data_IF_153789063250
#
_entry.id   IF_153789063250
#
_cell.length_a   1.000
_cell.length_b   1.000
_cell.length_c   1.000
_cell.angle_alpha   90.00
_cell.angle_beta   90.00
_cell.angle_gamma   90.00
#
_symmetry.space_group_name_H-M   'P 1'
#
loop_
_entity.id
_entity.type
_entity.pdbx_description
1 polymer ?
#
# COMPACT_ATOMS: atom_id res chain seq x y z
N UNK A 1 -29.91 -19.85 -23.49
CA UNK A 1 -30.96 -19.34 -23.35
C UNK A 1 -31.58 -18.13 -22.85
N UNK A 2 -31.93 -17.12 -23.74
CA UNK A 2 -32.05 -15.76 -23.54
C UNK A 2 -33.22 -15.61 -22.82
N UNK A 3 -32.74 -14.58 -22.01
CA UNK A 3 -34.25 -13.81 -21.21
C UNK A 3 -34.22 -12.34 -21.21
N UNK A 4 -34.93 -11.89 -21.72
CA UNK A 4 -35.46 -10.76 -22.29
C UNK A 4 -36.14 -9.59 -20.75
N UNK A 5 -35.17 -8.71 -20.68
CA UNK A 5 -36.14 -8.13 -19.20
C UNK A 5 -36.46 -7.06 -19.89
N UNK A 6 -37.96 -7.16 -19.22
CA UNK A 6 -39.11 -5.58 -20.21
C UNK A 6 -38.73 -4.59 -19.58
N UNK A 7 -38.18 -3.18 -19.77
CA UNK A 7 -37.49 -1.85 -19.78
C UNK A 7 -39.40 -1.67 -19.11
N UNK A 8 -39.54 -1.56 -17.99
CA UNK A 8 -40.30 -0.65 -17.34
C UNK A 8 -40.59 -0.68 -15.70
N UNK A 9 -39.44 0.50 -15.57
CA UNK A 9 -39.35 0.93 -13.91
C UNK A 9 -37.92 1.41 -12.96
N UNK A 10 -37.15 1.96 -13.66
CA UNK A 10 -36.10 2.89 -13.56
C UNK A 10 -36.22 4.13 -13.16
N UNK A 11 -36.12 4.11 -11.43
CA UNK A 11 -36.05 5.81 -11.00
C UNK A 11 -34.77 6.82 -11.36
N UNK A 12 -35.10 8.00 -11.75
CA UNK A 12 -34.19 8.76 -11.95
C UNK A 12 -32.47 8.90 -11.17
N UNK A 13 -31.16 8.71 -11.78
CA UNK A 13 -30.23 9.42 -11.27
C UNK A 13 -29.69 8.69 -9.93
N UNK A 14 -28.94 8.24 -10.00
CA UNK A 14 -28.07 7.85 -9.09
C UNK A 14 -26.98 6.91 -10.10
N UNK A 15 -25.61 7.83 -10.37
CA UNK A 15 -24.51 7.23 -10.64
C UNK A 15 -23.88 5.64 -10.42
N UNK A 16 -24.82 4.69 -10.16
CA UNK A 16 -23.75 3.19 -9.67
C UNK A 16 -22.62 2.58 -10.55
N UNK A 17 -21.17 3.27 -10.52
CA UNK A 17 -20.21 2.17 -11.37
C UNK A 17 -20.88 1.03 -10.95
N UNK A 18 -21.84 0.52 -12.06
CA UNK A 18 -21.50 -1.25 -11.40
C UNK A 18 -19.95 -1.88 -12.13
N UNK A 19 -19.84 -2.35 -10.90
CA UNK A 19 -18.24 -3.16 -11.21
C UNK A 19 -18.87 -4.75 -11.65
N UNK A 20 -18.82 -4.85 -12.41
CA UNK A 20 -19.32 -5.86 -13.42
C UNK A 20 -17.77 -7.07 -13.52
N UNK A 21 -17.66 -8.29 -12.60
CA UNK A 21 -16.47 -9.02 -12.96
C UNK A 21 -17.07 -9.65 -14.02
N UNK A 22 -16.79 -9.31 -15.20
CA UNK A 22 -16.86 -10.73 -16.29
C UNK A 22 -15.71 -11.48 -16.29
N UNK A 23 -15.96 -12.95 -16.76
CA UNK A 23 -15.21 -13.89 -16.34
C UNK A 23 -15.66 -14.42 -18.11
N UNK A 24 -14.36 -14.44 -19.02
CA UNK A 24 -14.40 -14.24 -20.50
C UNK A 24 -13.98 -15.80 -20.50
N UNK A 25 -14.40 -16.89 -20.60
CA UNK A 25 -13.90 -18.17 -20.50
C UNK A 25 -13.60 -18.11 -22.77
N UNK A 26 -12.05 -17.36 -22.76
CA UNK A 26 -11.89 -18.34 -24.05
C UNK A 26 -11.17 -19.43 -24.31
N UNK A 27 -12.17 -20.03 -24.84
CA UNK A 27 -11.60 -21.67 -25.40
C UNK A 27 -11.18 -20.91 -26.84
N UNK A 28 -9.49 -21.81 -27.12
CA UNK A 28 -8.73 -21.74 -28.21
C UNK A 28 -8.03 -22.24 -28.03
N UNK A 29 -8.12 -23.38 -29.32
CA UNK A 29 -7.04 -24.37 -29.41
C UNK A 29 -5.49 -23.58 -29.88
N UNK A 30 -5.05 -23.79 -28.87
CA UNK A 30 -3.28 -23.19 -29.41
C UNK A 30 -3.61 -22.00 -27.66
N UNK A 31 -2.28 -22.34 -27.35
CA UNK A 31 -2.17 -21.59 -25.92
C UNK A 31 -1.87 -20.00 -25.55
N UNK A 32 -2.62 -19.35 -26.76
CA UNK A 32 -2.44 -17.97 -26.30
C UNK A 32 -3.23 -17.03 -25.42
N UNK A 33 -2.50 -16.92 -24.83
CA UNK A 33 -2.94 -15.71 -23.43
C UNK A 33 -3.39 -14.25 -24.26
N UNK A 34 -5.06 -13.87 -24.12
CA UNK A 34 -5.16 -12.63 -24.35
C UNK A 34 -5.29 -11.83 -23.56
N UNK A 35 -4.99 -10.73 -23.41
CA UNK A 35 -4.95 -9.40 -22.44
C UNK A 35 -6.17 -8.72 -22.99
N UNK A 36 -6.86 -8.59 -22.19
CA UNK A 36 -8.33 -7.63 -22.19
C UNK A 36 -7.89 -6.35 -21.60
N UNK A 37 -7.79 -5.13 -22.18
CA UNK A 37 -8.24 -3.65 -21.21
C UNK A 37 -9.34 -3.38 -21.62
N UNK A 38 -10.49 -3.14 -20.24
CA UNK A 38 -11.53 -2.60 -20.87
C UNK A 38 -11.21 -1.31 -20.42
N UNK A 39 -12.27 0.30 -21.28
CA UNK A 39 -12.12 1.62 -21.50
C UNK A 39 -13.33 1.63 -21.22
N UNK A 40 -13.73 2.29 -20.47
CA UNK A 40 -15.30 3.17 -20.72
C UNK A 40 -15.21 4.48 -21.26
N UNK A 41 -15.55 4.74 -22.19
CA UNK A 41 -15.85 5.90 -22.96
C UNK A 41 -17.13 7.07 -23.00
N UNK A 42 -16.57 8.26 -23.39
CA UNK A 42 -18.06 9.00 -22.41
C UNK A 42 -19.44 8.96 -23.63
N UNK A 43 -20.08 7.59 -24.14
CA UNK A 43 -20.65 7.11 -24.44
C UNK A 43 -21.18 5.71 -24.11
N UNK A 44 -20.71 5.46 -22.89
CA UNK A 44 -21.15 4.03 -22.25
C UNK A 44 -20.45 3.29 -23.24
N UNK A 45 -19.98 2.87 -24.39
CA UNK A 45 -18.85 2.20 -24.94
C UNK A 45 -18.00 1.43 -24.45
N UNK A 46 -17.92 0.27 -24.57
CA UNK A 46 -17.00 -0.66 -23.93
C UNK A 46 -15.86 -1.16 -25.54
N UNK A 47 -14.83 -0.40 -25.31
CA UNK A 47 -13.73 -1.05 -26.05
C UNK A 47 -12.53 -2.16 -25.40
N UNK A 48 -13.17 -3.47 -26.59
CA UNK A 48 -12.31 -4.14 -26.49
C UNK A 48 -11.02 -4.76 -27.10
N UNK A 49 -10.06 -4.10 -26.82
CA UNK A 49 -8.94 -3.96 -27.29
C UNK A 49 -8.00 -5.38 -26.55
N UNK A 50 -7.93 -6.21 -27.68
CA UNK A 50 -7.21 -7.67 -27.89
C UNK A 50 -5.73 -7.00 -28.82
N UNK A 51 -4.52 -7.51 -27.94
CA UNK A 51 -3.44 -7.97 -28.65
C UNK A 51 -2.73 -9.41 -28.52
N UNK A 52 -2.19 -9.83 -29.62
CA UNK A 52 -1.68 -10.66 -29.88
C UNK A 52 -0.31 -11.18 -28.94
N UNK A 53 0.28 -11.97 -28.00
CA UNK A 53 1.26 -12.11 -26.96
C UNK A 53 2.77 -12.53 -28.28
N UNK A 54 2.11 -13.17 -29.23
CA UNK A 54 3.54 -13.52 -30.20
C UNK A 54 4.30 -12.57 -30.35
N UNK A 55 3.65 -11.33 -31.03
CA UNK A 55 4.65 -9.97 -31.61
C UNK A 55 5.78 -9.62 -30.84
N UNK A 56 4.93 -9.72 -29.19
CA UNK A 56 5.73 -9.13 -28.36
C UNK A 56 6.86 -9.77 -27.59
N UNK A 57 6.79 -11.02 -28.19
CA UNK A 57 7.59 -12.13 -27.37
C UNK A 57 9.34 -11.71 -28.04
N UNK A 58 9.21 -11.35 -29.62
CA UNK A 58 10.89 -11.23 -29.84
C UNK A 58 11.46 -9.80 -30.36
N UNK A 59 10.04 -8.80 -29.52
CA UNK A 59 10.72 -7.20 -29.63
C UNK A 59 10.94 -7.13 -27.54
N UNK A 60 10.75 -8.02 -27.19
CA UNK A 60 11.23 -8.08 -25.73
C UNK A 60 12.47 -8.40 -25.21
N UNK A 61 13.29 -9.12 -26.13
CA UNK A 61 14.50 -9.65 -25.30
C UNK A 61 15.88 -9.18 -25.11
N UNK A 62 15.76 -7.52 -25.51
CA UNK A 62 16.70 -6.58 -25.21
C UNK A 62 16.25 -5.23 -24.86
N UNK A 63 15.37 -4.97 -24.09
CA UNK A 63 14.97 -3.72 -23.69
C UNK A 63 15.59 -3.48 -22.32
N UNK A 64 16.09 -2.60 -21.82
CA UNK A 64 16.71 -1.92 -20.31
C UNK A 64 15.52 -1.97 -19.51
N UNK A 65 15.94 -2.87 -18.58
CA UNK A 65 14.61 -3.49 -17.59
C UNK A 65 14.58 -2.94 -15.80
N UNK A 66 14.08 -2.30 -15.52
CA UNK A 66 13.89 -2.35 -14.06
C UNK A 66 12.95 -3.43 -13.49
N UNK A 67 13.51 -3.88 -12.28
CA UNK A 67 13.08 -5.08 -11.82
C UNK A 67 12.33 -4.43 -10.13
N UNK A 68 11.14 -4.65 -10.17
CA UNK A 68 10.53 -4.43 -8.59
C UNK A 68 10.13 -5.68 -8.18
N UNK A 69 11.08 -5.81 -6.76
CA UNK A 69 10.44 -7.14 -6.29
C UNK A 69 9.33 -6.84 -5.25
N UNK A 70 8.22 -7.48 -5.30
CA UNK A 70 7.15 -7.30 -4.54
C UNK A 70 6.01 -6.38 -4.97
N UNK A 71 4.54 -6.98 -4.83
CA UNK A 71 3.63 -6.38 -5.76
C UNK A 71 2.84 -5.45 -4.16
N UNK A 72 3.38 -5.49 -3.04
CA UNK A 72 2.87 -4.47 -1.89
C UNK A 72 2.87 -3.25 -1.75
N UNK A 73 2.55 -2.46 -1.04
CA UNK A 73 2.37 -0.61 -1.17
C UNK A 73 3.48 -0.05 -1.33
N UNK A 74 4.54 -0.41 -0.99
CA UNK A 74 5.63 -0.12 -0.98
C UNK A 74 6.52 -0.29 -2.52
N UNK A 75 6.16 -1.36 -3.26
CA UNK A 75 6.19 -2.16 -4.20
C UNK A 75 5.72 -1.45 -5.55
N UNK A 76 4.25 -1.13 -5.45
CA UNK A 76 3.32 -0.66 -6.40
C UNK A 76 3.60 0.97 -6.34
N UNK A 77 3.42 1.43 -5.26
CA UNK A 77 3.73 2.95 -5.41
C UNK A 77 4.85 3.16 -6.19
N UNK A 78 6.10 2.59 -5.64
CA UNK A 78 7.70 2.72 -6.80
C UNK A 78 7.44 2.30 -7.90
N UNK A 79 6.87 1.53 -8.43
CA UNK A 79 6.89 1.06 -9.74
C UNK A 79 6.13 1.84 -10.24
N UNK A 80 5.01 2.44 -9.96
CA UNK A 80 4.22 3.55 -10.58
C UNK A 80 5.16 5.12 -10.75
N UNK A 81 5.67 5.32 -9.95
CA UNK A 81 6.07 6.43 -9.35
C UNK A 81 7.65 6.43 -10.26
N UNK A 82 8.20 5.35 -10.61
CA UNK A 82 9.26 4.85 -11.43
C UNK A 82 8.30 4.83 -13.07
N UNK A 83 7.53 4.79 -13.50
CA UNK A 83 6.88 4.36 -14.71
C UNK A 83 6.42 6.07 -14.76
N UNK A 84 5.42 6.94 -14.19
CA UNK A 84 5.70 8.13 -14.58
C UNK A 84 7.10 9.22 -14.59
N UNK A 85 8.25 8.65 -13.97
CA UNK A 85 9.54 9.59 -14.25
C UNK A 85 9.83 9.23 -15.48
N UNK A 86 9.54 7.64 -16.10
CA UNK A 86 10.58 7.09 -17.40
C UNK A 86 9.65 7.95 -18.15
N UNK A 87 8.05 7.79 -18.23
CA UNK A 87 7.33 8.39 -19.25
C UNK A 87 7.75 9.98 -19.71
N UNK A 88 7.55 10.40 -18.62
CA UNK A 88 8.26 12.23 -18.71
C UNK A 88 9.00 12.71 -19.11
N UNK A 89 10.33 11.32 -19.16
CA UNK A 89 11.60 11.83 -19.39
C UNK A 89 12.09 11.08 -20.54
N UNK A 90 10.83 10.40 -21.61
CA UNK A 90 10.78 9.79 -22.68
C UNK A 90 11.85 8.81 -22.08
N UNK A 91 12.21 8.02 -20.94
CA UNK A 91 13.72 7.10 -21.85
C UNK A 91 12.99 5.57 -21.65
N UNK A 92 13.69 4.85 -22.53
CA UNK A 92 13.04 3.64 -23.29
C UNK A 92 13.28 2.57 -21.82
N UNK A 93 12.80 2.26 -21.49
CA UNK A 93 12.98 1.58 -20.27
C UNK A 93 12.02 0.89 -19.47
N UNK A 94 11.41 -0.56 -19.34
CA UNK A 94 10.82 -1.33 -18.76
C UNK A 94 10.68 -1.16 -17.04
N UNK A 95 9.16 -1.14 -16.89
CA UNK A 95 9.47 -1.63 -15.40
C UNK A 95 8.59 -3.17 -15.27
N UNK A 96 9.27 -3.96 -14.28
CA UNK A 96 8.44 -5.32 -14.38
C UNK A 96 8.51 -5.53 -12.96
N UNK A 97 7.33 -5.75 -12.21
CA UNK A 97 6.86 -6.37 -11.17
C UNK A 97 6.95 -7.95 -11.08
N UNK A 98 8.38 -8.01 -10.06
CA UNK A 98 8.47 -9.86 -9.52
C UNK A 98 7.79 -10.03 -8.38
N UNK A 99 6.64 -10.98 -7.97
CA UNK A 99 6.26 -10.64 -6.85
C UNK A 99 5.72 -12.40 -6.64
N UNK A 100 5.56 -12.62 -5.85
CA UNK A 100 4.92 -14.17 -5.62
C UNK A 100 3.46 -14.31 -5.05
N UNK A 101 3.11 -13.01 -5.24
CA UNK A 101 1.56 -12.44 -5.12
C UNK A 101 1.27 -11.42 -5.72
N UNK A 102 0.33 -11.01 -6.23
CA UNK A 102 -0.47 -9.71 -6.80
C UNK A 102 -1.78 -9.78 -6.15
N UNK A 103 -1.71 -7.83 -5.67
CA UNK A 103 -2.94 -7.84 -5.80
C UNK A 103 -4.74 -8.68 -5.85
N UNK A 104 -4.99 -8.60 -4.99
CA UNK A 104 -6.32 -9.67 -5.14
C UNK A 104 -7.54 -9.38 -4.51
N UNK A 105 -8.73 -9.70 -4.19
CA UNK A 105 -9.88 -9.53 -3.35
C UNK A 105 -9.74 -10.42 -2.34
N UNK A 106 -9.35 -9.93 -0.90
CA UNK A 106 -9.13 -10.90 -0.01
C UNK A 106 -9.58 -12.32 0.62
N UNK A 107 -9.07 -13.53 -0.13
CA UNK A 107 -9.59 -14.83 0.47
C UNK A 107 -9.09 -15.43 1.18
N UNK A 108 -9.03 -17.25 1.80
CA UNK A 108 -8.89 -17.57 2.71
C UNK A 108 -7.29 -18.19 2.39
N UNK A 109 -7.11 -18.09 0.65
CA UNK A 109 -5.88 -18.31 0.33
C UNK A 109 -4.47 -17.13 0.17
N UNK A 110 -4.90 -15.66 0.22
CA UNK A 110 -3.96 -14.46 0.58
C UNK A 110 -2.98 -15.40 1.75
N UNK A 111 -2.32 -14.42 1.27
CA UNK A 111 -1.12 -15.01 2.39
C UNK A 111 -0.72 -14.12 3.52
N UNK A 112 -1.05 -14.62 4.43
CA UNK A 112 -0.58 -13.72 5.82
C UNK A 112 0.67 -12.58 6.09
N UNK A 113 1.93 -13.29 5.17
CA UNK A 113 3.15 -12.57 4.73
C UNK A 113 3.18 -11.18 3.43
N UNK A 114 1.81 -11.45 2.67
CA UNK A 114 1.42 -10.29 1.98
C UNK A 114 1.06 -9.08 3.10
N UNK A 115 1.70 -8.36 3.76
CA UNK A 115 1.49 -7.69 4.81
C UNK A 115 0.26 -6.21 4.04
N UNK A 116 0.34 -5.48 2.86
CA UNK A 116 -0.47 -5.09 2.48
C UNK A 116 -1.72 -4.85 2.36
N UNK A 117 -2.22 -6.71 2.08
CA UNK A 117 -3.75 -6.56 1.72
C UNK A 117 -4.46 -6.60 3.13
N UNK A 118 -3.34 -7.30 4.69
CA UNK A 118 -3.92 -6.91 5.70
C UNK A 118 -4.32 -5.82 6.66
N UNK A 119 -3.89 -4.69 6.44
CA UNK A 119 -3.68 -3.23 6.69
C UNK A 119 -5.09 -2.74 7.02
N UNK A 120 -4.92 -1.67 7.93
CA UNK A 120 -6.36 -0.72 7.97
C UNK A 120 -6.91 -0.04 6.83
N UNK A 121 -5.82 0.65 6.43
CA UNK A 121 -4.81 0.97 6.37
C UNK A 121 -5.26 2.94 6.53
N UNK A 122 -5.23 3.44 8.20
CA UNK A 122 -5.49 5.14 8.38
C UNK A 122 -4.10 5.41 7.98
N UNK A 123 -4.01 6.90 7.61
CA UNK A 123 -2.90 7.85 8.24
C UNK A 123 -3.11 8.37 9.22
N UNK A 124 -1.88 8.06 10.28
CA UNK A 124 -1.70 8.81 11.57
C UNK A 124 -0.68 9.20 11.76
N UNK A 125 -0.44 10.75 11.86
CA UNK A 125 0.71 11.57 12.09
C UNK A 125 0.81 10.59 13.66
N UNK A 126 2.71 11.30 13.94
CA UNK A 126 3.16 10.84 14.94
C UNK A 126 3.54 11.96 14.75
N UNK A 127 4.45 12.55 16.39
CA UNK A 127 5.09 13.65 16.56
C UNK A 127 6.76 13.38 16.21
N UNK A 128 7.16 14.90 15.35
CA UNK A 128 8.54 14.44 15.07
C UNK A 128 9.68 14.31 16.51
N UNK A 129 9.97 13.59 16.81
CA UNK A 129 11.09 13.81 18.07
C UNK A 129 12.44 12.71 17.60
N UNK A 130 12.61 12.81 16.65
CA UNK A 130 14.01 11.81 15.96
C UNK A 130 14.37 12.34 14.63
N UNK A 131 15.59 12.16 14.00
CA UNK A 131 15.60 12.54 12.51
C UNK A 131 15.25 11.23 11.54
N UNK A 132 14.90 10.23 12.13
CA UNK A 132 14.13 8.91 11.42
C UNK A 132 12.64 10.20 11.06
N UNK A 133 12.06 9.89 12.23
CA UNK A 133 10.84 10.94 12.63
C UNK A 133 11.00 11.88 11.77
N UNK A 134 11.59 12.83 11.74
CA UNK A 134 11.78 13.87 10.46
C UNK A 134 11.60 13.37 9.15
N UNK A 135 12.06 12.86 8.69
CA UNK A 135 12.78 11.82 7.41
C UNK A 135 11.24 11.25 6.97
N UNK A 136 10.28 10.56 8.02
CA UNK A 136 9.18 9.65 7.87
C UNK A 136 8.11 10.85 8.05
N UNK A 137 8.35 11.88 8.45
CA UNK A 137 6.96 12.94 8.22
C UNK A 137 6.90 14.00 7.04
N UNK A 138 8.01 13.93 6.11
CA UNK A 138 8.55 14.37 4.35
C UNK A 138 7.96 13.49 4.03
N UNK A 139 7.65 12.08 4.19
CA UNK A 139 7.12 10.85 3.46
C UNK A 139 5.40 11.33 3.48
N UNK A 140 4.89 11.35 4.95
CA UNK A 140 3.81 11.10 5.37
C UNK A 140 3.06 12.31 4.44
N UNK A 141 3.58 13.72 4.48
CA UNK A 141 3.45 14.80 4.03
C UNK A 141 3.14 14.57 2.22
N UNK A 142 4.24 13.42 1.74
CA UNK A 142 4.14 13.58 0.30
C UNK A 142 2.85 12.57 0.32
N UNK A 143 2.93 11.59 0.43
CA UNK A 143 1.59 10.46 0.50
C UNK A 143 0.12 11.30 0.94
N UNK A 144 -0.03 12.20 1.57
CA UNK A 144 -1.18 12.82 2.06
C UNK A 144 -1.29 13.94 0.36
N UNK A 145 -0.30 15.13 0.07
CA UNK A 145 -0.46 15.63 -1.33
C UNK A 145 -0.95 14.48 -2.23
N UNK A 146 0.04 13.26 -2.27
CA UNK A 146 -1.18 12.47 -3.41
C UNK A 146 -1.86 12.02 -3.55
N UNK A 147 -2.75 11.65 -2.03
CA UNK A 147 -3.95 11.04 -1.76
C UNK A 147 -5.28 11.84 -2.15
N UNK A 148 -4.80 13.14 -1.82
CA UNK A 148 -5.62 14.41 -1.86
C UNK A 148 -5.81 14.52 -4.00
N UNK A 149 -4.65 14.53 -4.27
CA UNK A 149 -4.47 14.79 -5.86
C UNK A 149 -5.50 13.26 -6.37
N UNK A 150 -5.41 12.14 -6.04
CA UNK A 150 -5.60 10.84 -6.34
C UNK A 150 -7.40 11.21 -5.89
N UNK A 151 -7.89 11.49 -4.75
CA UNK A 151 -8.94 11.37 -4.39
C UNK A 151 -10.08 12.30 -5.13
N UNK A 152 -9.38 13.49 -5.89
CA UNK A 152 -10.48 14.51 -7.22
C UNK A 152 -9.88 13.55 -8.27
N UNK A 153 -9.19 12.73 -8.62
CA UNK A 153 -8.94 12.30 -10.00
C UNK A 153 -9.33 10.64 -10.37
N UNK A 154 -9.41 9.91 -9.24
CA UNK A 154 -9.64 8.35 -8.96
C UNK A 154 -10.67 8.14 -7.81
N UNK A 155 -11.95 8.40 -8.08
CA UNK A 155 -12.63 8.50 -6.66
C UNK A 155 -13.00 6.94 -6.62
N UNK A 156 -12.49 5.78 -7.45
CA UNK A 156 -13.02 4.50 -7.35
C UNK A 156 -11.14 4.10 -6.85
N UNK A 157 -10.41 4.51 -6.49
CA UNK A 157 -9.36 4.17 -5.75
C UNK A 157 -9.47 3.46 -4.02
N UNK A 158 -10.14 3.78 -3.78
CA UNK A 158 -10.52 3.16 -2.49
C UNK A 158 -10.00 4.23 -1.51
N UNK A 159 -9.81 5.43 -1.51
CA UNK A 159 -9.79 6.66 -0.77
C UNK A 159 -11.05 7.35 -0.01
N UNK A 160 -10.72 7.14 1.57
CA UNK A 160 -11.97 7.28 2.51
C UNK A 160 -11.63 9.02 2.99
N UNK A 161 -11.62 9.84 2.62
CA UNK A 161 -11.79 11.22 3.66
C UNK A 161 -12.48 11.09 4.74
N UNK A 162 -11.94 11.17 5.92
CA UNK A 162 -12.81 11.34 7.65
C UNK A 162 -12.63 11.53 8.27
N UNK A 163 -12.81 11.95 9.82
CA UNK A 163 -12.48 12.64 10.58
C UNK A 163 -11.34 11.55 11.82
N UNK A 164 -10.05 11.51 11.95
CA UNK A 164 -9.13 11.04 13.14
C UNK A 164 -9.09 11.46 14.79
N UNK A 165 -9.18 10.48 15.28
CA UNK A 165 -9.48 11.00 16.59
C UNK A 165 -8.04 9.81 17.45
N UNK A 166 -7.82 10.35 17.84
CA UNK A 166 -6.31 9.68 18.95
C UNK A 166 -6.31 10.27 20.49
N UNK A 167 -6.24 8.80 21.35
CA UNK A 167 -6.74 9.15 22.54
C UNK A 167 -5.36 8.49 23.58
N UNK A 168 -4.70 9.31 23.95
CA UNK A 168 -3.64 8.97 24.84
C UNK A 168 -3.28 9.03 26.08
N UNK A 169 -3.48 7.82 26.86
CA UNK A 169 -3.22 7.06 28.70
C UNK A 169 -2.63 8.16 28.82
N UNK A 170 -0.95 8.03 27.97
CA UNK A 170 0.30 8.61 28.76
C UNK A 170 0.97 9.41 27.72
N UNK A 171 0.82 10.15 27.20
CA UNK A 171 1.36 10.91 26.07
C UNK A 171 2.88 11.29 26.18
N UNK A 172 3.34 11.31 25.63
CA UNK A 172 4.80 12.21 25.36
C UNK A 172 4.94 13.71 25.31
N UNK A 173 5.58 14.32 26.30
CA UNK A 173 5.67 15.73 25.46
C UNK A 173 5.66 16.17 24.14
N UNK A 174 6.33 15.08 23.28
CA UNK A 174 6.38 15.68 21.90
C UNK A 174 5.29 15.64 21.38
N UNK A 175 4.08 14.85 22.28
CA UNK A 175 2.45 14.67 21.47
C UNK A 175 1.96 16.18 22.11
N UNK A 176 2.41 16.30 22.98
CA UNK A 176 1.75 17.98 24.00
C UNK A 176 2.00 18.86 23.51
N UNK A 177 3.20 18.79 22.60
CA UNK A 177 3.83 19.91 21.53
C UNK A 177 3.57 20.13 20.47
N UNK A 178 3.43 18.67 19.98
CA UNK A 178 2.74 18.44 18.89
C UNK A 178 1.53 18.74 18.34
N UNK A 179 0.17 19.09 18.89
CA UNK A 179 -1.09 19.12 19.20
C UNK A 179 -1.66 20.76 19.77
N UNK A 180 -0.09 21.38 20.15
CA UNK A 180 -0.21 22.65 21.17
C UNK A 180 -1.09 23.69 19.97
N UNK A 181 -0.21 23.51 18.79
CA UNK A 181 -0.21 24.76 18.01
C UNK A 181 -1.04 24.29 16.47
N UNK A 182 -1.94 24.23 16.08
CA UNK A 182 -2.31 24.01 15.15
C UNK A 182 -1.55 24.24 13.50
N UNK A 183 -0.47 25.21 13.62
CA UNK A 183 0.28 25.69 12.61
C UNK A 183 1.06 24.45 12.61
N UNK A 184 1.89 23.96 13.77
CA UNK A 184 2.70 23.27 13.48
C UNK A 184 2.60 21.49 13.16
N UNK A 185 1.11 20.84 13.62
CA UNK A 185 0.94 19.92 13.31
C UNK A 185 0.15 20.07 11.89
N UNK A 186 0.05 21.28 11.21
CA UNK A 186 -0.09 21.81 9.73
C UNK A 186 1.02 21.20 9.35
N UNK A 187 1.67 22.25 9.22
CA UNK A 187 3.43 21.86 8.93
C UNK A 187 3.71 20.42 9.08
N UNK A 188 3.75 19.92 9.71
CA UNK A 188 4.22 18.35 9.77
C UNK A 188 3.53 17.14 9.43
N UNK A 189 2.21 17.62 8.96
CA UNK A 189 1.41 16.42 8.65
C UNK A 189 0.73 16.70 7.32
N UNK A 190 0.77 18.07 7.16
CA UNK A 190 -0.31 18.47 5.88
C UNK A 190 -2.28 17.96 6.10
N UNK A 191 -2.09 17.65 7.19
CA UNK A 191 -3.81 17.65 8.04
C UNK A 191 -4.25 18.53 8.44
N UNK A 192 -5.78 18.56 8.55
CA UNK A 192 -6.21 20.38 8.45
C UNK A 192 -7.45 19.43 10.03
N UNK A 193 -7.76 20.99 10.66
CA UNK A 193 -9.12 20.65 11.35
C UNK A 193 -8.38 20.09 12.64
N UNK A 194 -7.13 20.21 13.07
CA UNK A 194 -7.06 19.31 14.48
C UNK A 194 -7.65 20.36 15.69
N UNK A 195 -7.73 19.59 16.68
CA UNK A 195 -8.83 20.48 17.47
C UNK A 195 -8.14 19.23 19.10
N UNK A 196 -7.75 19.73 19.91
CA UNK A 196 -7.45 18.78 21.07
C UNK A 196 -8.79 18.90 21.85
N UNK A 197 -9.25 17.35 22.53
CA UNK A 197 -10.65 17.34 22.79
C UNK A 197 -10.63 17.80 24.11
N UNK A 198 -11.71 18.60 24.71
CA UNK A 198 -11.65 18.75 25.87
C UNK A 198 -11.61 17.65 27.20
N UNK A 199 -11.70 17.87 28.91
CA UNK A 199 -11.55 16.68 29.41
C UNK A 199 -12.97 15.75 29.64
N UNK A 200 -13.65 16.36 29.51
CA UNK A 200 -15.24 15.72 29.67
C UNK A 200 -15.64 15.06 28.41
N UNK A 201 -14.56 14.91 27.30
CA UNK A 201 -14.94 14.09 25.99
C UNK A 201 -14.13 13.11 25.98
N UNK A 202 -12.94 13.08 27.12
CA UNK A 202 -12.01 11.94 26.97
C UNK A 202 -12.99 10.42 27.55
N UNK A 203 -12.42 9.17 27.15
CA UNK A 203 -13.04 8.44 27.71
C UNK A 203 -12.07 7.92 29.04
N UNK A 204 -12.45 7.26 29.35
CA UNK A 204 -11.93 7.24 31.26
C UNK A 204 -10.98 6.24 30.67
N UNK A 205 -9.67 6.82 31.82
CA UNK A 205 -8.55 6.52 32.00
C UNK A 205 -7.28 7.33 30.92
N UNK A 206 -8.31 7.97 29.86
CA UNK A 206 -7.22 9.19 28.84
C UNK A 206 -7.04 10.37 29.32
N UNK A 207 -5.46 10.81 29.02
CA UNK A 207 -5.10 11.94 29.56
C UNK A 207 -4.77 13.14 28.78
N UNK A 208 -5.05 12.82 27.34
CA UNK A 208 -5.41 13.51 26.09
C UNK A 208 -6.07 12.92 24.65
N UNK A 209 -6.74 13.66 24.25
CA UNK A 209 -7.23 13.25 22.74
C UNK A 209 -7.19 14.97 22.11
N UNK A 210 -7.51 14.07 20.54
CA UNK A 210 -7.47 15.16 19.88
C UNK A 210 -7.97 14.63 18.38
N UNK A 211 -8.39 15.42 17.28
CA UNK A 211 -9.02 14.84 16.19
C UNK A 211 -8.52 15.72 14.89
N UNK A 212 -8.90 15.43 14.42
CA UNK A 212 -8.30 16.14 12.80
C UNK A 212 -8.56 15.36 11.72
N UNK A 213 -8.88 15.75 9.81
CA UNK A 213 -9.26 15.29 8.83
C UNK A 213 -7.95 14.75 8.55
N UNK A 214 -8.47 13.13 8.12
CA UNK A 214 -7.64 12.45 7.64
C UNK A 214 -8.37 11.61 6.25
N UNK A 215 -7.39 10.15 5.74
CA UNK A 215 -7.77 9.32 5.05
C UNK A 215 -7.19 7.87 5.92
N UNK A 216 -8.31 6.91 5.36
CA UNK A 216 -8.34 5.48 5.31
C UNK A 216 -8.47 5.66 4.25
N UNK A 217 -7.98 4.02 4.13
CA UNK A 217 -8.06 3.63 2.57
C UNK A 217 -8.70 1.72 2.62
N UNK A 218 -8.97 1.23 1.66
CA UNK A 218 -9.54 0.09 1.22
C UNK A 218 -8.22 -0.72 0.56
N UNK A 219 -7.21 -0.72 1.17
CA UNK A 219 -5.97 -1.40 1.16
C UNK A 219 -6.15 -2.49 0.13
N UNK A 220 -6.90 -3.38 -0.28
CA UNK A 220 -6.80 -4.20 -1.21
C UNK A 220 -7.53 -3.92 -2.63
N UNK A 221 -8.64 -2.43 -2.57
CA UNK A 221 -8.87 -1.96 -3.40
C UNK A 221 -7.81 -1.19 -3.54
N UNK A 222 -7.20 -0.25 -2.92
CA UNK A 222 -6.06 0.45 -3.54
C UNK A 222 -4.60 -0.13 -4.19
N UNK A 223 -4.49 -1.05 -3.53
CA UNK A 223 -3.05 -2.03 -4.48
C UNK A 223 -4.04 -2.23 -5.46
N UNK A 224 -4.83 -2.90 -5.79
CA UNK A 224 -5.51 -4.01 -6.99
C UNK A 224 -5.49 -2.30 -7.87
N UNK A 225 -6.20 -0.93 -7.30
CA UNK A 225 -6.28 0.48 -8.41
C UNK A 225 -4.53 0.71 -8.87
N UNK A 226 -4.01 0.56 -7.95
CA UNK A 226 -2.84 0.40 -8.55
C UNK A 226 -1.62 0.13 -9.52
N UNK A 227 -2.26 -1.39 -8.92
CA UNK A 227 -1.82 -2.59 -10.26
C UNK A 227 -1.95 -2.08 -11.51
N UNK A 228 -3.82 -1.63 -11.86
CA UNK A 228 -4.07 -1.62 -12.95
C UNK A 228 -3.68 -0.84 -13.57
N UNK A 229 -3.30 0.36 -12.89
CA UNK A 229 -2.98 1.63 -13.47
C UNK A 229 -1.14 1.76 -14.32
N UNK A 230 -0.53 0.62 -12.81
CA UNK A 230 1.03 0.33 -13.43
C UNK A 230 0.85 -0.60 -15.26
N UNK A 231 -0.14 -0.95 -14.96
CA UNK A 231 -0.12 -2.05 -16.15
C UNK A 231 -1.03 -1.70 -17.62
N UNK A 232 -1.77 -0.84 -17.32
CA UNK A 232 -2.23 0.59 -18.18
C UNK A 232 -1.41 1.21 -18.72
N UNK A 233 -0.19 1.43 -18.23
CA UNK A 233 0.53 2.29 -18.42
C UNK A 233 2.03 1.48 -19.13
N UNK A 234 1.76 0.74 -19.46
CA UNK A 234 2.80 -0.60 -20.18
C UNK A 234 3.92 -1.68 -19.44
N UNK A 235 3.49 -1.14 -17.76
CA UNK A 235 3.98 -2.27 -16.53
C UNK A 235 4.39 -3.50 -17.12
N UNK A 236 4.44 -4.82 -16.75
CA UNK A 236 4.43 -5.48 -16.91
C UNK A 236 4.92 -6.79 -15.31
N UNK A 237 4.11 -7.67 -15.43
CA UNK A 237 4.50 -8.46 -13.96
C UNK A 237 4.52 -9.87 -14.04
N UNK A 238 5.77 -10.76 -13.04
CA UNK A 238 5.34 -11.96 -13.00
C UNK A 238 5.38 -12.53 -11.69
N UNK A 239 4.43 -13.70 -11.70
CA UNK A 239 4.25 -14.65 -10.56
C UNK A 239 5.35 -15.37 -10.02
N UNK A 240 6.42 -14.43 -9.51
CA UNK A 240 7.37 -16.13 -9.30
C UNK A 240 7.53 -15.67 -7.30
N UNK A 241 7.96 -16.26 -6.44
CA UNK A 241 8.59 -16.14 -5.79
C UNK A 241 10.21 -16.74 -5.39
N UNK A 242 11.00 -15.64 -5.37
CA UNK A 242 12.19 -15.27 -4.98
C UNK A 242 13.07 -15.86 -3.94
N UNK A 243 13.86 -16.58 -3.90
CA UNK A 243 14.64 -16.94 -2.73
C UNK A 243 15.94 -15.67 -1.95
N UNK A 244 16.23 -15.39 -2.73
CA UNK A 244 16.71 -13.73 -3.18
C UNK A 244 16.48 -12.80 -3.68
N UNK A 245 17.25 -11.51 -3.69
CA UNK A 245 16.84 -10.31 -4.60
C UNK A 245 17.89 -10.60 -5.74
N UNK A 246 19.16 -11.41 -5.27
CA UNK A 246 20.19 -11.48 -6.52
C UNK A 246 19.61 -12.43 -7.76
N UNK A 247 18.31 -12.95 -7.61
CA UNK A 247 17.69 -13.98 -8.29
C UNK A 247 16.99 -13.12 -9.23
N UNK A 248 16.89 -11.48 -8.96
CA UNK A 248 15.93 -10.65 -10.01
C UNK A 248 16.72 -10.49 -11.40
N UNK A 249 17.81 -10.05 -11.30
CA UNK A 249 19.06 -10.12 -12.19
C UNK A 249 18.98 -11.31 -13.32
N UNK A 250 18.59 -12.36 -13.10
CA UNK A 250 18.12 -13.59 -13.97
C UNK A 250 17.08 -13.69 -15.22
N UNK A 251 15.74 -12.70 -14.51
CA UNK A 251 14.58 -12.34 -14.62
C UNK A 251 14.41 -11.66 -16.13
N UNK A 252 15.13 -10.86 -16.63
CA UNK A 252 15.43 -9.90 -17.58
C UNK A 252 16.85 -10.16 -18.17
N UNK A 253 16.93 -10.55 -19.37
CA UNK A 253 18.31 -10.41 -20.18
C UNK A 253 19.08 -8.82 -19.60
N UNK A 254 18.60 -7.73 -20.09
CA UNK A 254 18.94 -6.49 -19.77
C UNK A 254 18.28 -5.58 -18.26
N UNK A 255 18.66 -6.60 -16.99
CA UNK A 255 18.13 -5.38 -15.66
C UNK A 255 19.15 -4.51 -15.37
N UNK A 256 18.74 -3.28 -15.50
CA UNK A 256 19.36 -2.27 -14.99
C UNK A 256 20.01 -2.03 -13.55
N UNK A 257 19.03 -2.10 -12.81
CA UNK A 257 18.56 -2.36 -11.36
C UNK A 257 17.49 -3.18 -10.58
N UNK A 258 17.40 -3.48 -9.29
CA UNK A 258 16.69 -3.94 -9.15
C UNK A 258 15.68 -3.30 -7.84
N UNK A 259 14.82 -2.92 -7.65
CA UNK A 259 14.14 -2.26 -6.53
C UNK A 259 13.78 -3.43 -5.35
N UNK A 260 14.17 -3.58 -4.57
CA UNK A 260 13.81 -5.25 -3.32
C UNK A 260 12.80 -3.86 -2.43
N UNK A 261 11.76 -4.03 -2.55
CA UNK A 261 10.10 -3.77 -2.08
C UNK A 261 10.04 -5.52 -1.36
N UNK A 262 9.92 -6.18 -0.67
CA UNK A 262 9.64 -7.70 -0.46
C UNK A 262 9.33 -7.41 1.04
N UNK A 263 8.91 -6.36 1.34
CA UNK A 263 8.25 -6.21 2.62
C UNK A 263 9.58 -6.74 4.05
N UNK A 264 10.13 -7.99 4.16
CA UNK A 264 11.11 -8.66 5.12
C UNK A 264 12.53 -8.63 4.69
N UNK A 265 12.95 -8.47 3.51
CA UNK A 265 14.45 -7.92 2.79
C UNK A 265 15.15 -9.66 2.98
N UNK A 266 14.42 -10.63 2.18
CA UNK A 266 14.99 -11.36 1.77
C UNK A 266 16.46 -12.49 3.29
N UNK A 267 15.71 -12.68 4.49
CA UNK A 267 16.33 -12.96 5.81
C UNK A 267 17.27 -11.83 6.10
N UNK A 268 16.78 -10.65 6.32
CA UNK A 268 17.63 -9.70 7.11
C UNK A 268 16.63 -9.61 8.62
N UNK A 269 18.18 -10.18 9.47
CA UNK A 269 18.33 -10.51 10.72
C UNK A 269 17.45 -9.70 11.62
N UNK A 270 17.10 -8.00 10.87
CA UNK A 270 16.80 -7.15 11.71
C UNK A 270 15.38 -6.96 11.36
N UNK A 271 14.62 -7.89 10.33
CA UNK A 271 13.20 -7.89 10.42
C UNK A 271 12.21 -8.75 10.98
N UNK A 272 11.43 -9.03 11.50
CA UNK A 272 10.59 -9.54 11.77
C UNK A 272 8.86 -9.01 12.23
N UNK A 273 8.33 -9.85 12.17
CA UNK A 273 6.98 -10.34 11.81
C UNK A 273 6.17 -9.14 13.19
N UNK A 274 4.94 -8.68 13.05
CA UNK A 274 4.24 -8.24 14.09
C UNK A 274 2.97 -8.05 13.61
N UNK A 275 2.36 -9.28 14.60
CA UNK A 275 0.40 -9.68 14.09
C UNK A 275 -0.18 -8.46 14.24
N UNK A 276 -1.56 -8.52 13.69
CA UNK A 276 -2.42 -7.38 13.36
C UNK A 276 -3.88 -8.01 13.37
N UNK A 277 -4.92 -7.67 13.73
CA UNK A 277 -6.90 -8.50 13.49
C UNK A 277 -7.67 -7.36 13.33
N UNK A 278 -8.87 -7.49 12.93
CA UNK A 278 -9.57 -6.57 12.15
C UNK A 278 -11.17 -7.47 12.24
N UNK A 279 -12.10 -6.43 12.50
CA UNK A 279 -13.75 -6.13 12.38
C UNK A 279 -14.75 -5.22 12.17
N UNK A 280 -15.55 -4.93 11.51
CA UNK A 280 -16.77 -4.18 11.76
C UNK A 280 -17.34 -2.75 11.82
N UNK A 281 -18.03 -2.05 11.12
CA UNK A 281 -18.05 -1.03 10.17
C UNK A 281 -17.94 0.76 11.04
N UNK A 282 -16.94 1.44 10.89
CA UNK A 282 -17.50 3.08 11.68
C UNK A 282 -17.61 4.12 10.65
N UNK A 283 -17.81 5.25 11.52
CA UNK A 283 -17.92 6.82 10.67
C UNK A 283 -16.82 7.60 10.41
N UNK A 284 -16.19 7.33 11.48
CA UNK A 284 -14.61 7.32 11.84
C UNK A 284 -13.36 6.58 12.09
N UNK A 285 -12.53 7.06 11.63
CA UNK A 285 -10.54 6.18 12.32
C UNK A 285 -10.63 6.73 13.90
N UNK A 286 -10.33 6.03 14.83
CA UNK A 286 -10.16 5.96 16.33
C UNK A 286 -8.92 5.21 16.60
N UNK A 287 -8.01 5.69 17.23
CA UNK A 287 -6.99 5.02 18.06
C UNK A 287 -6.55 5.64 19.33
N UNK A 288 -6.55 4.60 20.38
CA UNK A 288 -6.36 4.69 21.69
C UNK A 288 -4.94 4.01 22.04
N UNK A 289 -4.10 4.31 22.55
CA UNK A 289 -2.64 3.89 23.18
C UNK A 289 -3.23 3.47 24.75
N UNK A 290 -2.83 2.88 25.39
CA UNK A 290 -2.81 2.43 26.91
C UNK A 290 -2.03 2.65 27.35
N UNK A 291 -1.49 2.74 28.74
CA UNK A 291 -0.57 2.92 29.28
C UNK A 291 0.26 1.82 29.41
N UNK A 292 -0.52 0.90 29.31
CA UNK A 292 -0.11 -0.97 29.32
C UNK A 292 1.23 -0.95 28.18
N UNK A 293 0.97 -0.28 27.41
CA UNK A 293 1.57 0.03 25.96
C UNK A 293 0.67 -1.20 25.30
N UNK A 294 -0.56 -1.30 25.55
CA UNK A 294 -1.60 -1.97 23.96
C UNK A 294 -2.23 -0.82 23.80
N UNK A 295 -2.95 -1.36 22.41
CA UNK A 295 -3.37 -0.18 21.50
C UNK A 295 -4.91 -0.73 21.18
N UNK A 296 -5.84 0.22 20.52
CA UNK A 296 -7.27 -0.16 20.25
C UNK A 296 -6.88 0.66 18.82
N UNK A 297 -7.65 0.00 17.76
CA UNK A 297 -8.05 0.96 16.36
C UNK A 297 -9.00 0.48 15.93
N UNK A 298 -9.75 1.71 15.41
CA UNK A 298 -10.84 1.16 14.21
C UNK A 298 -10.44 2.19 13.62
N UNK A 299 -10.63 1.32 12.03
CA UNK A 299 -10.34 2.03 10.75
C UNK A 299 -11.74 1.35 9.66
N UNK A 300 -11.90 2.26 9.65
CA UNK A 300 -12.92 2.47 7.74
C UNK A 300 -12.53 2.10 6.81
N UNK A 301 -13.21 1.21 6.01
CA UNK A 301 -13.00 1.33 4.55
C UNK A 301 -14.33 1.63 4.03
N UNK A 302 -13.88 2.42 2.79
CA UNK A 302 -14.69 3.02 1.75
C UNK A 302 -15.04 1.42 0.63
N UNK A 303 -16.32 1.40 0.06
CA UNK A 303 -16.79 0.57 -0.73
C UNK A 303 -17.43 -0.75 -0.38
N UNK A 304 -17.99 -0.44 0.96
CA UNK A 304 -18.60 -1.89 1.66
C UNK A 304 -17.40 -2.74 2.34
N UNK A 305 -15.71 -2.45 2.28
CA UNK A 305 -14.60 -2.61 2.51
C UNK A 305 -14.64 -3.17 4.27
N UNK A 306 -15.89 -3.04 4.72
CA UNK A 306 -16.31 -3.13 6.68
C UNK A 306 -15.29 -2.27 6.91
N UNK A 307 -14.94 -2.36 8.28
CA UNK A 307 -13.86 -1.37 9.21
C UNK A 307 -13.27 -2.46 9.70
N UNK A 308 -12.09 -1.95 10.23
CA UNK A 308 -10.54 -2.75 10.53
C UNK A 308 -10.84 -2.26 11.96
N UNK A 309 -11.10 -3.13 13.45
CA UNK A 309 -10.98 -3.29 14.41
C UNK A 309 -9.66 -4.30 14.74
N UNK A 310 -8.86 -3.23 15.53
CA UNK A 310 -7.69 -3.90 15.85
C UNK A 310 -6.90 -3.22 17.41
N UNK A 311 -6.21 -3.79 17.75
CA UNK A 311 -5.37 -4.32 17.44
C UNK A 311 -4.70 -5.14 18.80
N UNK A 312 -3.20 -6.15 18.00
CA UNK A 312 -2.57 -6.75 18.55
C UNK A 312 -1.05 -6.68 18.43
N UNK A 313 -0.43 -6.47 19.02
CA UNK A 313 0.89 -6.36 18.31
C UNK A 313 2.02 -7.21 18.97
N UNK A 314 2.30 -8.14 18.48
CA UNK A 314 3.11 -9.03 19.07
C UNK A 314 4.31 -9.27 18.29
N UNK A 315 5.26 -9.12 18.77
CA UNK A 315 6.75 -9.12 18.12
C UNK A 315 7.31 -10.41 18.03
N UNK A 316 7.72 -10.99 16.68
CA UNK A 316 8.37 -12.22 16.39
C UNK A 316 7.13 -13.58 16.71
N UNK A 317 5.98 -13.00 16.55
CA UNK A 317 4.67 -14.03 16.72
C UNK A 317 4.25 -14.25 15.23
N UNK A 318 4.89 -16.05 15.18
CA UNK A 318 4.55 -16.48 14.12
C UNK A 318 3.33 -17.42 13.50
N UNK A 319 2.57 -17.06 14.90
CA UNK A 319 1.09 -18.10 14.37
C UNK A 319 0.41 -17.17 13.42
N UNK A 320 -0.49 -18.31 12.88
CA UNK A 320 -1.15 -17.75 11.15
C UNK A 320 -2.55 -17.96 11.86
N UNK A 321 -2.72 -18.97 12.83
CA UNK A 321 -4.24 -18.69 13.53
C UNK A 321 -5.17 -17.86 14.09
N UNK A 322 -6.12 -17.61 13.95
CA UNK A 322 -6.96 -16.25 14.88
C UNK A 322 -7.46 -16.66 16.28
N UNK A 323 -6.76 -16.04 17.18
CA UNK A 323 -7.64 -16.40 18.46
C UNK A 323 -8.76 -15.64 18.91
N UNK A 324 -9.62 -16.83 19.13
CA UNK A 324 -11.41 -16.52 19.54
C UNK A 324 -11.10 -15.51 20.84
N UNK A 325 -10.12 -15.84 21.68
CA UNK A 325 -10.02 -14.69 23.31
C UNK A 325 -9.61 -13.81 22.68
N UNK A 326 -8.79 -12.90 21.61
CA UNK A 326 -7.80 -12.04 21.15
C UNK A 326 -9.68 -11.42 20.97
N UNK A 327 -10.03 -12.39 19.61
CA UNK A 327 -11.52 -11.24 19.72
C UNK A 327 -12.35 -10.76 20.27
N UNK A 328 -12.51 -11.74 21.36
CA UNK A 328 -13.34 -10.98 22.06
C UNK A 328 -13.04 -9.91 22.85
N UNK A 329 -11.97 -10.03 23.38
CA UNK A 329 -11.12 -8.89 23.92
C UNK A 329 -11.29 -7.73 23.03
N UNK A 330 -11.01 -7.90 21.97
CA UNK A 330 -10.61 -6.48 20.99
C UNK A 330 -12.19 -6.21 20.62
N UNK A 331 -12.89 -6.81 20.52
CA UNK A 331 -14.76 -6.59 20.40
C UNK A 331 -15.14 -5.67 21.73
N UNK A 332 -14.67 -6.17 22.78
CA UNK A 332 -14.70 -5.77 23.87
C UNK A 332 -14.50 -4.11 24.45
N UNK A 333 -13.35 -4.32 23.73
CA UNK A 333 -12.39 -2.74 23.84
C UNK A 333 -13.01 -1.66 23.07
N UNK A 334 -13.59 -2.09 21.85
CA UNK A 334 -14.14 -1.63 20.89
C UNK A 334 -15.11 -0.96 21.36
N UNK A 335 -16.10 -1.75 21.52
CA UNK A 335 -17.68 -1.78 22.21
C UNK A 335 -17.78 -0.36 23.52
N UNK A 336 -16.37 -0.34 24.37
CA UNK A 336 -16.26 0.51 25.38
C UNK A 336 -15.28 1.61 24.85
N UNK A 337 -15.04 1.70 23.88
CA UNK A 337 -14.82 2.76 22.92
C UNK A 337 -15.37 3.35 22.01
N UNK A 338 -16.58 3.03 21.56
CA UNK A 338 -17.12 3.25 20.50
C UNK A 338 -18.74 2.74 20.50
N UNK A 339 -19.49 2.53 20.98
CA UNK A 339 -20.67 1.82 21.60
C UNK A 339 -21.66 1.97 20.60
N UNK A 340 -21.88 2.84 19.36
CA UNK A 340 -22.30 2.74 18.03
C UNK A 340 -21.78 1.97 17.28
N UNK A 341 -20.46 1.30 17.29
CA UNK A 341 -20.38 0.08 16.29
C UNK A 341 -21.03 -1.15 16.48
N UNK A 342 -21.69 -1.41 17.40
CA UNK A 342 -22.36 -2.10 17.88
C UNK A 342 -23.46 -2.40 16.79
N UNK A 343 -24.31 -3.47 16.84
CA UNK A 343 -25.58 -3.71 15.84
C UNK A 343 -26.59 -3.28 16.82
N UNK A 344 -28.06 -3.45 16.36
CA UNK A 344 -29.27 -2.97 16.99
C UNK A 344 -29.26 -4.50 18.37
N UNK A 345 -28.78 -5.85 17.68
CA UNK A 345 -29.22 -6.61 18.72
C UNK A 345 -27.62 -6.12 20.24
N UNK A 346 -26.90 -5.34 19.98
CA UNK A 346 -25.74 -5.42 20.88
C UNK A 346 -24.82 -5.73 20.43
N UNK A 347 -24.64 -6.28 19.61
CA UNK A 347 -23.52 -7.60 19.56
C UNK A 347 -22.63 -6.70 18.29
N UNK A 348 -21.95 -7.85 17.36
CA UNK A 348 -21.19 -7.21 16.15
C UNK A 348 -21.47 -7.87 15.07
N UNK A 349 -21.24 -7.72 13.62
CA UNK A 349 -21.83 -8.45 12.59
C UNK A 349 -20.37 -8.68 11.68
N UNK A 350 -19.19 -9.82 12.58
CA UNK A 350 -18.11 -9.97 12.21
C UNK A 350 -18.02 -10.52 11.13
N UNK A 351 -17.42 -9.96 9.60
CA UNK A 351 -17.07 -10.64 8.77
C UNK A 351 -16.14 -11.58 8.58
N UNK A 352 -14.86 -11.40 9.03
CA UNK A 352 -14.14 -12.60 8.91
C UNK A 352 -12.68 -11.82 10.23
N UNK A 353 -12.18 -13.02 10.91
CA UNK A 353 -10.61 -12.67 11.51
C UNK A 353 -10.34 -12.64 10.45
N UNK A 354 -9.10 -11.83 10.57
CA UNK A 354 -7.58 -11.77 10.10
C UNK A 354 -6.39 -11.81 10.69
N UNK A 355 -5.40 -12.28 10.01
CA UNK A 355 -3.90 -12.22 10.94
C UNK A 355 -3.29 -11.93 9.72
N UNK A 356 -2.30 -10.62 9.79
CA UNK A 356 -1.45 -9.98 9.39
C UNK A 356 -0.42 -9.92 9.65
N UNK A 357 1.19 -10.33 9.26
CA UNK A 357 2.22 -10.09 9.80
C UNK A 357 2.92 -8.56 9.00
N UNK A 358 2.93 -7.55 9.91
CA UNK A 358 3.63 -6.17 9.60
C UNK A 358 5.40 -6.60 9.72
N UNK A 359 5.76 -6.12 8.19
CA UNK A 359 7.30 -6.50 8.14
C UNK A 359 8.11 -5.13 8.73
N UNK A 360 8.18 -5.29 10.07
CA UNK A 360 8.82 -4.75 11.48
C UNK A 360 10.10 -4.70 10.96
N UNK A 361 11.18 -3.50 10.80
CA UNK A 361 12.51 -3.93 10.70
C UNK A 361 12.87 -2.77 11.85
N UNK A 362 14.20 -3.56 12.71
CA UNK A 362 14.81 -2.37 13.67
C UNK A 362 15.76 -1.34 13.09
N UNK A 363 15.77 -0.21 13.69
CA UNK A 363 16.18 0.59 13.05
C UNK A 363 15.40 0.98 11.75
N UNK A 364 14.31 0.84 11.47
CA UNK A 364 13.44 1.31 10.87
C UNK A 364 13.42 1.00 8.96
N UNK A 365 13.03 1.66 7.97
CA UNK A 365 12.98 1.15 6.64
C UNK A 365 14.01 1.24 5.98
N UNK A 366 14.77 0.19 5.39
CA UNK A 366 15.72 -0.08 4.95
C UNK A 366 15.50 1.04 3.95
N UNK A 367 16.50 1.67 3.45
CA UNK A 367 15.92 2.64 2.08
C UNK A 367 17.69 3.39 1.75
N UNK A 368 18.05 2.66 0.79
CA UNK A 368 20.19 2.76 0.36
C UNK A 368 20.03 1.49 -0.68
N UNK A 369 21.20 1.97 -1.63
CA UNK A 369 21.59 1.69 -2.69
C UNK A 369 22.70 0.35 -2.32
N UNK A 370 22.61 -0.87 -2.54
CA UNK A 370 23.88 -1.65 -2.30
C UNK A 370 24.14 -1.82 -4.06
N UNK A 371 25.72 -1.90 -3.66
CA UNK A 371 26.06 -2.77 -5.05
C UNK A 371 26.70 -3.98 -4.80
N UNK A 372 26.34 -5.06 -5.64
CA UNK A 372 26.84 -6.43 -5.10
C UNK A 372 27.34 -6.97 -6.85
N UNK A 373 28.00 -8.26 -6.49
CA UNK A 373 28.39 -8.71 -7.94
C UNK A 373 27.21 -9.54 -8.04
N UNK A 374 26.44 -9.39 -9.15
CA UNK A 374 25.60 -10.27 -9.89
C UNK A 374 26.24 -11.29 -11.19
N UNK A 375 25.02 -11.56 -12.03
CA UNK A 375 25.66 -12.91 -12.85
C UNK A 375 26.41 -12.43 -13.35
N UNK A 376 27.43 -13.50 -14.09
CA UNK A 376 28.36 -13.53 -14.55
C UNK A 376 29.54 -12.34 -14.65
N UNK A 377 29.35 -12.41 -12.83
CA UNK A 377 30.61 -11.45 -12.38
C UNK A 377 30.28 -10.05 -12.43
N UNK A 378 29.33 -9.20 -12.85
CA UNK A 378 28.86 -8.06 -13.33
C UNK A 378 28.57 -7.26 -12.40
N UNK A 379 28.92 -6.32 -12.00
CA UNK A 379 28.42 -5.34 -10.80
C UNK A 379 27.32 -5.01 -11.13
N UNK A 380 26.30 -4.87 -10.04
CA UNK A 380 24.22 -4.84 -10.01
C UNK A 380 24.17 -3.68 -9.31
N UNK A 381 22.92 -3.16 -9.02
CA UNK A 381 22.46 -2.33 -7.83
C UNK A 381 21.44 -2.92 -7.29
N UNK A 382 21.29 -2.88 -6.21
CA UNK A 382 19.83 -3.19 -5.77
C UNK A 382 19.29 -1.76 -4.86
N UNK A 383 18.36 -1.16 -4.97
CA UNK A 383 17.45 -0.02 -4.22
C UNK A 383 16.75 -0.90 -3.40
N UNK A 384 17.01 -1.35 -2.34
CA UNK A 384 16.32 -1.60 -0.74
C UNK A 384 15.01 -0.63 -0.29
N UNK A 385 13.95 -1.02 -0.05
CA UNK A 385 12.85 -0.37 -0.06
C UNK A 385 12.24 -1.22 1.40
N UNK A 386 12.12 -1.31 2.13
CA UNK A 386 11.58 -2.56 3.11
C UNK A 386 11.71 -1.95 4.46
N UNK A 387 10.98 -3.14 5.12
CA UNK A 387 10.85 -2.86 6.78
C UNK A 387 9.73 -1.73 7.20
N UNK A 388 9.05 -1.20 6.76
CA UNK A 388 8.04 -0.38 7.21
C UNK A 388 7.26 -0.34 8.10
N UNK A 389 6.59 -1.54 8.58
CA UNK A 389 6.29 -2.09 9.51
C UNK A 389 4.47 -2.27 9.25
N UNK A 390 4.50 -1.14 10.59
CA UNK A 390 2.63 -0.66 10.29
C UNK A 390 2.45 0.29 9.24
N UNK A 391 3.26 1.49 9.61
CA UNK A 391 3.31 2.80 8.44
C UNK A 391 3.53 2.64 6.69
N UNK A 392 3.45 1.08 6.31
CA UNK A 392 4.36 1.45 5.27
C UNK A 392 2.96 2.06 3.60
N UNK A 393 1.32 2.31 4.40
CA UNK A 393 0.91 3.18 3.22
C UNK A 393 0.90 4.27 3.79
N UNK A 394 0.84 5.23 5.26
CA UNK A 394 0.71 6.51 5.38
C UNK A 394 2.38 7.08 5.36
N UNK A 395 3.51 6.01 4.60
CA UNK A 395 4.34 6.35 3.94
C UNK A 395 4.87 6.50 2.96
N UNK A 396 3.92 5.41 1.93
CA UNK A 396 4.43 4.75 0.81
C UNK A 396 4.59 6.20 -0.71
N UNK A 397 4.04 6.63 -0.66
CA UNK A 397 4.50 7.78 -1.83
C UNK A 397 5.55 8.45 -1.61
N UNK A 398 5.56 9.06 -0.22
CA UNK A 398 6.85 9.86 0.01
C UNK A 398 8.50 8.59 -0.31
N UNK A 399 8.50 7.02 0.07
CA UNK A 399 8.92 6.62 0.12
C UNK A 399 9.69 6.11 -1.42
N UNK A 400 8.19 6.01 -2.13
CA UNK A 400 8.14 5.93 -3.60
C UNK A 400 9.29 7.34 -4.06
N UNK A 401 9.38 8.49 -3.93
CA UNK A 401 9.57 9.30 -4.58
C UNK A 401 11.24 9.07 -4.21
N UNK A 402 11.71 8.74 -3.11
CA UNK A 402 13.24 8.48 -2.81
C UNK A 402 13.65 8.20 -3.23
N UNK A 403 12.79 6.37 -3.35
CA UNK A 403 13.37 5.11 -4.26
C UNK A 403 13.39 5.77 -5.82
N UNK A 404 12.67 6.33 -6.24
CA UNK A 404 12.70 7.00 -7.66
C UNK A 404 14.19 7.97 -7.94
N UNK A 405 14.53 8.74 -6.76
CA UNK A 405 15.47 9.76 -6.41
C UNK A 405 16.68 8.97 -6.49
N UNK A 406 16.98 7.60 -6.17
CA UNK A 406 18.05 6.33 -6.02
C UNK A 406 18.09 5.85 -6.80
N UNK A 407 16.87 5.28 -7.63
CA UNK A 407 16.76 4.45 -9.09
C UNK A 407 17.59 5.88 -9.81
N UNK A 408 17.15 6.73 -9.84
CA UNK A 408 17.72 7.79 -11.42
C UNK A 408 19.17 7.94 -11.15
N UNK A 409 19.39 8.35 -9.78
CA UNK A 409 21.24 8.38 -9.49
C UNK A 409 21.90 7.37 -10.24
N UNK A 410 21.15 5.79 -9.70
CA UNK A 410 21.95 4.68 -10.14
C UNK A 410 21.80 4.57 -11.61
N UNK A 411 20.89 5.30 -12.27
CA UNK A 411 21.33 5.19 -13.82
C UNK A 411 22.01 6.03 -14.20
N UNK A 412 22.00 7.45 -14.05
CA UNK A 412 22.86 7.92 -14.03
C UNK A 412 24.28 8.14 -14.03
N UNK A 413 24.35 7.06 -12.82
CA UNK A 413 26.03 6.56 -12.63
C UNK A 413 26.73 5.78 -13.75
N UNK A 414 25.96 4.97 -14.12
CA UNK A 414 25.92 3.46 -14.84
C UNK A 414 25.87 3.97 -16.41
N UNK A 415 25.30 5.00 -16.63
CA UNK A 415 25.56 5.71 -18.12
C UNK A 415 26.92 6.72 -18.05
N UNK A 416 27.35 7.11 -16.90
CA UNK A 416 28.83 8.03 -17.00
C UNK A 416 29.61 6.64 -17.18
N UNK A 417 29.69 5.84 -16.42
CA UNK A 417 30.33 4.62 -16.40
C UNK A 417 30.94 4.15 -17.73
N UNK A 418 29.35 3.87 -18.73
CA UNK A 418 29.58 3.18 -19.52
C UNK A 418 29.89 4.59 -20.81
N UNK A 419 30.08 5.61 -20.84
CA UNK A 419 30.34 6.92 -21.44
C UNK A 419 32.05 6.81 -20.82
N UNK A 420 32.28 6.34 -20.12
CA UNK A 420 33.63 6.66 -19.96
C UNK A 420 34.70 5.32 -20.04
N UNK A 421 34.15 4.63 -20.28
CA UNK A 421 34.45 3.25 -21.17
C UNK A 421 34.61 2.80 -22.38
N UNK A 422 33.75 3.67 -22.79
CA UNK A 422 33.71 3.88 -24.54
C UNK A 422 34.49 5.25 -25.05
N UNK A 423 35.23 5.84 -24.13
CA UNK A 423 36.67 6.98 -24.98
C UNK A 423 38.31 6.08 -24.81
N UNK A 424 37.97 5.98 -26.92
CA UNK A 424 39.10 5.49 -26.74
C UNK A 424 40.40 6.13 -26.67
N UNK A 425 41.37 5.40 -25.54
CA UNK A 425 42.67 5.52 -24.78
C UNK A 425 43.51 6.79 -26.18
N UNK A 426 43.49 7.93 -25.98
CA UNK A 426 44.14 9.26 -26.73
C UNK A 426 45.71 8.65 -26.43
#
# INVERSE_FOLDING_TARGET
MERECDSDDIPTEQNFLCVMDLEINVTGQGGDFVRFIFHIGESHTLHLIGRSCEEESSKMENKPTIVVIGAGIIGLTSAVRIQDYLLQTQRQCNVLIVAAELPQPISSLTSVNYASMWAGAHLRPIPVDSAQLRTEAKWFRCTVKTLRKQLQKEPWAGILPLRGIEYLAAPSNAYREFVQDRTTFYEETLLEEMQVLEKDQLPHGMAMGYEYNTFCLNAPVYCMSLMRKFLLRGGKTLIRKLSSEHEAFTIAKDTKLVVNASGVGFRDPKSFPTRGKITSFHICTITQQNADGTWTFIIPRCFEGGTIIGGTKEPNNWDIEASLENRHQILRKAATLCPEIKNESGGFDVLADVVGRRPTREGGLRLEVESAIGPEGKEVHIVHAYGAGGRGYELSWGVAEEVLGLVNTTLQQQEQQQRCQLKPSL
#
